data_IF_263928620838
#
_entry.id   IF_263928620838
#
_cell.length_a   1.000
_cell.length_b   1.000
_cell.length_c   1.000
_cell.angle_alpha   90.00
_cell.angle_beta   90.00
_cell.angle_gamma   90.00
#
_symmetry.space_group_name_H-M   'P 1'
#
loop_
_entity.id
_entity.type
_entity.pdbx_description
1 polymer ?
#
# COMPACT_ATOMS: atom_id res chain seq x y z
N UNK A 1 -3.94 8.07 7.65
CA UNK A 1 -4.21 8.19 9.06
C UNK A 1 -5.51 6.68 9.19
N UNK A 2 -5.54 6.56 10.23
CA UNK A 2 -6.67 5.33 10.67
C UNK A 2 -7.73 5.70 11.46
N UNK A 3 -8.89 5.46 11.64
CA UNK A 3 -10.54 5.73 12.55
C UNK A 3 -10.90 4.37 12.76
N UNK A 4 -10.91 4.44 14.30
CA UNK A 4 -11.46 2.85 14.28
C UNK A 4 -12.13 3.46 15.17
N UNK A 5 -14.00 2.87 15.07
CA UNK A 5 -14.92 3.17 15.81
C UNK A 5 -15.69 1.93 16.59
N UNK A 6 -15.41 1.14 17.70
CA UNK A 6 -15.67 0.08 18.47
C UNK A 6 -16.91 0.29 18.83
N UNK A 7 -18.02 -0.75 18.57
CA UNK A 7 -19.09 -0.34 18.84
C UNK A 7 -19.41 -1.98 19.69
N UNK A 8 -19.31 -2.00 21.11
CA UNK A 8 -19.48 -2.92 21.84
C UNK A 8 -20.68 -2.54 22.93
N UNK A 9 -21.84 -3.45 23.52
CA UNK A 9 -22.49 -3.13 24.61
C UNK A 9 -23.08 -1.73 24.38
N UNK A 10 -23.70 -1.33 23.53
CA UNK A 10 -24.84 -0.21 23.30
C UNK A 10 -23.64 1.32 23.45
N UNK A 11 -22.09 0.77 23.64
CA UNK A 11 -21.43 2.17 23.81
C UNK A 11 -20.04 2.00 22.53
N UNK A 12 -19.79 2.86 21.97
CA UNK A 12 -18.89 3.28 21.14
C UNK A 12 -17.17 3.73 21.82
N UNK A 13 -16.62 3.59 21.33
CA UNK A 13 -14.81 3.78 21.84
C UNK A 13 -13.98 4.25 20.25
N UNK A 14 -13.64 5.28 20.67
CA UNK A 14 -13.26 5.90 19.47
C UNK A 14 -11.31 5.85 19.34
N UNK A 15 -10.63 5.48 18.27
CA UNK A 15 -9.22 5.70 18.39
C UNK A 15 -9.06 6.21 17.06
N UNK A 16 -7.53 6.76 16.73
CA UNK A 16 -7.10 7.41 15.54
C UNK A 16 -5.68 7.09 15.88
N UNK A 17 -5.06 6.78 15.10
CA UNK A 17 -3.65 6.62 14.43
C UNK A 17 -3.04 7.01 13.24
N UNK A 18 -2.01 7.23 13.53
CA UNK A 18 -1.10 7.48 12.03
C UNK A 18 -0.78 6.01 11.39
N UNK A 19 -0.86 5.35 10.52
CA UNK A 19 -0.16 4.41 9.98
C UNK A 19 1.81 4.49 10.00
N UNK A 20 2.31 3.92 10.64
CA UNK A 20 3.60 4.38 10.82
C UNK A 20 4.27 3.31 9.82
N UNK A 21 4.45 4.56 8.59
CA UNK A 21 5.14 3.76 7.03
C UNK A 21 6.25 4.42 7.52
N UNK A 22 6.82 3.77 6.62
CA UNK A 22 8.81 4.05 6.44
C UNK A 22 8.94 5.67 6.18
N UNK A 23 8.03 6.26 5.30
CA UNK A 23 7.82 7.33 5.25
C UNK A 23 7.50 8.64 6.10
N UNK A 24 6.15 8.30 7.08
CA UNK A 24 5.96 8.86 8.46
C UNK A 24 7.09 8.83 9.57
N UNK A 25 7.83 7.20 9.74
CA UNK A 25 8.41 7.21 10.85
C UNK A 25 10.39 8.55 10.64
N UNK A 26 10.79 8.16 9.42
CA UNK A 26 11.98 9.45 9.14
C UNK A 26 11.07 10.44 9.15
N UNK A 27 10.01 10.94 8.13
CA UNK A 27 9.76 12.47 8.57
C UNK A 27 9.45 12.48 9.71
N UNK A 28 9.11 12.12 10.60
CA UNK A 28 8.47 12.35 12.23
C UNK A 28 9.97 12.56 13.02
N UNK A 29 11.09 11.60 12.76
CA UNK A 29 12.51 11.74 13.54
C UNK A 29 13.24 13.24 12.85
N UNK A 30 12.52 13.25 11.61
CA UNK A 30 13.71 14.47 11.71
C UNK A 30 13.06 15.91 11.87
N UNK A 31 11.72 15.82 11.63
CA UNK A 31 10.88 16.62 12.14
C UNK A 31 10.18 17.83 10.92
N UNK A 32 10.27 17.52 10.05
CA UNK A 32 9.91 17.43 8.51
C UNK A 32 9.85 17.17 7.63
N UNK A 33 9.00 16.99 6.28
CA UNK A 33 9.29 16.53 5.00
C UNK A 33 10.24 16.38 4.23
N UNK A 34 10.80 15.23 3.73
CA UNK A 34 12.08 15.13 3.07
C UNK A 34 11.20 14.02 1.64
N UNK A 35 10.50 13.60 2.05
CA UNK A 35 9.33 12.61 1.19
C UNK A 35 9.26 13.01 -0.48
N UNK A 36 9.52 13.18 -1.36
CA UNK A 36 8.64 13.62 -2.67
C UNK A 36 7.08 13.47 -2.43
N UNK A 37 6.27 14.37 -2.96
CA UNK A 37 4.79 13.49 -2.94
C UNK A 37 4.59 13.77 -4.21
N UNK A 38 3.90 12.33 -4.43
CA UNK A 38 3.49 11.81 -5.82
C UNK A 38 2.85 12.97 -6.37
N UNK A 39 2.50 13.74 -6.29
CA UNK A 39 1.16 15.08 -6.65
C UNK A 39 1.93 16.42 -7.11
N UNK A 40 3.15 16.17 -6.51
CA UNK A 40 4.33 17.89 -6.94
C UNK A 40 4.54 17.47 -7.45
N UNK A 41 4.83 16.72 -8.52
CA UNK A 41 5.49 16.85 -10.29
C UNK A 41 4.21 17.27 -11.30
N UNK A 42 3.17 17.21 -10.89
CA UNK A 42 1.94 18.39 -11.54
C UNK A 42 2.53 19.84 -11.68
N UNK A 43 3.37 20.21 -11.34
CA UNK A 43 3.58 21.52 -11.40
C UNK A 43 4.71 21.84 -12.50
N UNK A 44 5.03 23.15 -12.76
CA UNK A 44 6.47 23.36 -14.00
C UNK A 44 7.34 22.79 -13.81
N UNK A 45 7.77 22.35 -14.92
CA UNK A 45 8.52 21.27 -15.01
C UNK A 45 9.74 21.40 -14.70
N UNK A 46 10.18 22.86 -14.59
CA UNK A 46 11.22 23.10 -13.60
C UNK A 46 11.63 22.63 -12.15
N UNK A 47 10.43 22.82 -11.79
CA UNK A 47 10.06 22.80 -10.72
C UNK A 47 10.23 21.34 -10.24
N UNK A 48 9.43 20.93 -11.21
CA UNK A 48 9.64 18.93 -11.38
C UNK A 48 10.87 18.45 -11.36
N UNK A 49 11.44 19.25 -11.75
CA UNK A 49 12.97 18.51 -12.39
C UNK A 49 13.75 18.72 -11.09
N UNK A 50 13.66 19.85 -10.29
CA UNK A 50 14.53 20.40 -9.02
C UNK A 50 14.31 19.37 -7.91
N UNK A 51 12.96 18.92 -7.74
CA UNK A 51 12.33 18.06 -6.75
C UNK A 51 12.73 16.88 -7.19
N UNK A 52 13.03 16.01 -8.41
CA UNK A 52 13.05 15.31 -8.83
C UNK A 52 15.25 14.75 -8.34
N UNK A 53 16.09 15.93 -8.61
CA UNK A 53 17.19 16.11 -8.48
C UNK A 53 17.44 15.94 -7.01
N UNK A 54 16.77 16.80 -6.08
CA UNK A 54 16.72 17.18 -4.47
C UNK A 54 16.71 15.61 -4.24
N UNK A 55 15.77 14.65 -4.28
CA UNK A 55 14.74 13.38 -3.92
C UNK A 55 16.22 12.18 -4.19
N UNK A 56 16.74 12.72 -5.89
CA UNK A 56 17.73 11.39 -5.96
C UNK A 56 19.11 11.89 -5.11
N UNK A 57 19.67 12.81 -4.66
CA UNK A 57 20.39 13.67 -4.09
C UNK A 57 20.29 13.03 -1.98
N UNK A 58 19.47 13.16 -1.75
CA UNK A 58 18.99 12.36 -0.63
C UNK A 58 18.95 11.19 -0.54
N UNK A 59 18.23 10.42 -1.38
CA UNK A 59 18.72 8.55 -1.74
C UNK A 59 20.54 8.66 -1.93
N UNK A 60 20.59 8.83 -2.56
CA UNK A 60 22.41 8.80 -2.83
C UNK A 60 23.07 9.23 -1.61
N UNK A 61 22.47 10.07 -0.37
CA UNK A 61 23.45 10.54 0.78
C UNK A 61 22.75 9.77 1.68
N UNK A 62 21.51 8.95 1.48
CA UNK A 62 20.95 8.07 2.33
C UNK A 62 19.95 8.74 3.66
N UNK A 63 19.72 9.19 3.41
CA UNK A 63 18.37 10.35 4.12
C UNK A 63 17.63 9.48 4.44
N UNK A 64 17.32 8.28 2.84
CA UNK A 64 15.94 7.03 2.73
C UNK A 64 16.28 6.56 1.75
N UNK A 65 16.15 4.96 1.92
CA UNK A 65 16.45 4.45 0.75
C UNK A 65 14.41 4.34 0.45
N UNK A 66 14.12 4.27 -0.46
CA UNK A 66 12.70 3.74 -0.79
C UNK A 66 13.07 2.19 -1.48
N UNK A 67 13.86 1.74 -2.41
CA UNK A 67 14.18 0.55 -2.90
C UNK A 67 13.21 -0.48 -1.68
N UNK A 68 13.97 -0.52 -0.29
CA UNK A 68 14.21 -1.43 0.45
C UNK A 68 12.67 -1.14 1.17
N UNK A 69 12.53 -0.14 1.68
CA UNK A 69 11.82 0.55 2.91
C UNK A 69 10.22 1.07 2.08
N UNK A 70 10.11 1.32 0.61
CA UNK A 70 8.90 1.94 0.01
C UNK A 70 9.10 3.41 0.17
N UNK A 71 7.81 4.06 -0.02
CA UNK A 71 7.46 5.26 -0.50
C UNK A 71 6.44 5.76 -0.28
N UNK A 72 5.26 4.55 0.36
CA UNK A 72 3.74 4.98 1.13
C UNK A 72 3.45 5.47 1.75
N UNK A 73 2.14 5.55 1.73
CA UNK A 73 1.61 6.59 2.93
C UNK A 73 0.72 5.86 3.62
N UNK A 74 0.40 4.70 2.79
CA UNK A 74 -0.63 3.78 3.39
C UNK A 74 -1.99 4.55 3.59
N UNK A 75 -2.58 4.92 2.82
CA UNK A 75 -4.00 6.06 2.83
C UNK A 75 -4.99 5.93 1.96
N UNK A 76 -5.11 4.88 1.10
CA UNK A 76 -6.10 4.85 -0.10
C UNK A 76 -6.76 4.01 0.72
N UNK A 77 -7.09 2.91 1.42
CA UNK A 77 -7.69 1.94 1.93
C UNK A 77 -7.60 1.10 3.06
N UNK A 78 -8.01 0.47 3.94
CA UNK A 78 -8.19 -0.91 4.61
C UNK A 78 -9.41 -1.54 4.41
N UNK A 79 -8.11 -3.36 4.67
CA UNK A 79 -8.84 -4.21 3.94
C UNK A 79 -8.64 -5.72 4.72
N UNK A 80 -9.36 -6.12 5.13
CA UNK A 80 -9.14 -7.67 5.89
C UNK A 80 -8.80 -8.67 4.85
N UNK A 81 -7.53 -8.88 4.79
CA UNK A 81 -6.81 -10.34 4.31
C UNK A 81 -6.44 -11.57 5.16
N UNK A 82 -6.69 -12.85 4.79
CA UNK A 82 -6.57 -14.10 5.75
C UNK A 82 -6.73 -13.92 7.07
N UNK A 83 -7.42 -13.16 7.36
CA UNK A 83 -8.02 -12.42 8.85
C UNK A 83 -7.15 -11.70 9.58
N UNK A 84 -6.42 -10.82 8.66
CA UNK A 84 -5.23 -9.68 9.03
C UNK A 84 -5.64 -8.41 8.36
N UNK A 85 -5.71 -7.38 9.46
CA UNK A 85 -6.06 -5.75 8.86
C UNK A 85 -5.00 -5.31 8.33
N UNK A 86 -4.90 -4.66 6.97
CA UNK A 86 -3.87 -3.72 6.42
C UNK A 86 -4.09 -2.70 5.84
N UNK A 87 -3.52 -1.88 5.99
CA UNK A 87 -3.66 -0.04 5.77
C UNK A 87 -3.22 -0.38 3.92
N UNK A 88 -3.67 -0.02 3.04
CA UNK A 88 -2.77 -0.03 2.29
C UNK A 88 -2.92 1.42 1.02
N UNK A 89 -2.26 1.54 0.16
CA UNK A 89 -1.76 2.59 -0.61
C UNK A 89 -0.97 1.59 -2.12
N UNK A 90 -1.24 2.57 -2.91
CA UNK A 90 -0.96 1.99 -4.73
C UNK A 90 0.54 2.01 -5.10
N UNK A 91 1.05 3.16 -4.28
CA UNK A 91 2.98 3.33 -4.03
C UNK A 91 3.38 2.55 -3.24
N UNK A 92 3.14 1.33 -2.96
CA UNK A 92 4.07 0.56 -1.95
C UNK A 92 3.04 -0.53 -1.74
N UNK A 93 3.54 -1.47 -0.72
CA UNK A 93 3.64 -2.69 0.09
C UNK A 93 2.28 -2.20 1.35
N UNK A 94 1.43 -2.80 1.18
CA UNK A 94 0.49 -3.11 2.76
C UNK A 94 1.07 -2.38 3.95
N UNK A 95 0.56 -2.04 4.95
CA UNK A 95 0.92 -2.23 6.38
C UNK A 95 -0.04 -3.47 7.17
N UNK A 96 0.36 -4.11 7.58
CA UNK A 96 -0.38 -4.60 8.68
C UNK A 96 -0.85 -3.75 10.20
N UNK A 97 -1.97 -3.80 10.19
CA UNK A 97 -2.63 -3.21 11.41
C UNK A 97 -3.26 -3.99 12.23
N UNK A 98 -2.62 -3.91 13.58
CA UNK A 98 -3.25 -4.82 14.83
C UNK A 98 -4.55 -4.02 15.58
N UNK A 99 -5.60 -4.23 15.51
CA UNK A 99 -6.73 -3.49 16.63
C UNK A 99 -6.68 -4.30 18.02
N UNK A 100 -6.21 -3.43 19.17
CA UNK A 100 -6.12 -4.55 20.01
C UNK A 100 -7.60 -4.43 20.81
N UNK A 101 -7.82 -5.06 22.02
CA UNK A 101 -9.19 -5.77 22.57
C UNK A 101 -9.70 -4.51 23.32
N UNK A 102 -9.30 -3.53 23.58
CA UNK A 102 -9.46 -2.09 24.18
C UNK A 102 -9.56 -0.85 22.88
N UNK A 103 -9.21 -1.47 21.67
CA UNK A 103 -9.98 -0.53 20.32
C UNK A 103 -8.41 0.37 20.26
N UNK A 104 -6.96 0.58 20.61
CA UNK A 104 -5.77 1.03 20.39
C UNK A 104 -5.73 0.44 18.63
N UNK A 105 -5.17 0.75 18.04
CA UNK A 105 -4.57 0.54 16.86
C UNK A 105 -3.04 0.62 16.56
N UNK A 106 -2.03 -0.57 16.28
CA UNK A 106 -1.21 -0.73 16.20
C UNK A 106 -0.05 -0.78 14.71
N UNK A 107 0.43 -0.50 14.70
CA UNK A 107 1.45 -0.82 12.88
C UNK A 107 1.96 -1.58 13.37
N UNK A 108 1.58 -2.83 12.99
CA UNK A 108 2.99 -4.12 13.17
C UNK A 108 4.31 -3.93 12.20
N UNK A 109 4.00 -3.09 10.73
CA UNK A 109 4.82 -2.88 9.64
C UNK A 109 4.65 -3.64 8.13
N UNK A 110 5.55 -3.17 7.57
CA UNK A 110 5.15 -3.45 5.72
C UNK A 110 5.50 -4.49 5.62
N UNK A 111 4.41 -5.53 4.93
CA UNK A 111 4.41 -6.76 4.44
C UNK A 111 4.12 -7.15 3.20
N UNK A 112 4.47 -8.28 2.88
CA UNK A 112 5.03 -8.59 1.33
C UNK A 112 4.50 -9.96 1.66
N UNK A 113 3.40 -10.41 2.63
CA UNK A 113 3.03 -11.73 2.00
C UNK A 113 3.95 -13.09 1.92
N UNK A 114 4.98 -12.90 2.36
CA UNK A 114 6.35 -14.23 2.08
C UNK A 114 6.37 -14.06 1.12
N UNK A 115 6.21 -13.45 -0.03
CA UNK A 115 6.89 -13.92 -1.60
C UNK A 115 7.82 -13.97 -1.75
N UNK A 116 7.83 -15.06 -2.56
CA UNK A 116 9.50 -15.93 -2.73
C UNK A 116 10.13 -14.90 -4.03
N UNK A 117 9.42 -13.96 -4.04
CA UNK A 117 10.06 -13.37 -5.22
C UNK A 117 9.56 -11.15 -5.05
N UNK A 118 10.42 -10.59 -4.83
CA UNK A 118 10.22 -9.13 -4.46
C UNK A 118 9.26 -8.50 -5.28
N UNK A 119 8.22 -7.96 -4.77
CA UNK A 119 7.27 -7.24 -5.32
C UNK A 119 7.41 -5.31 -4.51
N UNK A 120 6.88 -4.55 -4.86
CA UNK A 120 6.90 -3.08 -4.59
C UNK A 120 5.78 -2.71 -4.31
N UNK A 121 4.75 -2.85 -5.02
CA UNK A 121 3.28 -2.62 -4.20
C UNK A 121 2.40 -3.68 -5.08
N UNK A 122 0.66 -3.21 -4.36
CA UNK A 122 -0.29 -3.85 -4.84
C UNK A 122 -1.33 -2.74 -4.64
N UNK A 123 -2.55 -3.05 -5.33
CA UNK A 123 -3.61 -2.27 -5.21
C UNK A 123 -4.05 -2.17 -3.81
N UNK A 124 -4.75 -0.79 -3.72
CA UNK A 124 -5.61 -0.51 -2.63
C UNK A 124 -6.76 -0.95 -2.61
N UNK A 125 -7.32 -2.15 -3.80
CA UNK A 125 -8.79 -2.17 -3.48
C UNK A 125 -8.42 -3.94 -4.18
N UNK A 126 -7.66 -5.11 -3.11
CA UNK A 126 -7.83 -6.42 -3.33
C UNK A 126 -9.24 -6.72 -2.79
N UNK A 127 -9.75 -7.76 -3.73
CA UNK A 127 -10.95 -8.85 -3.55
C UNK A 127 -10.53 -9.86 -2.99
N UNK A 128 -11.42 -9.96 -1.93
CA UNK A 128 -11.05 -11.57 -0.92
C UNK A 128 -12.51 -12.07 -1.74
N UNK A 129 -11.96 -13.53 -2.28
CA UNK A 129 -12.89 -14.59 -2.05
C UNK A 129 -13.69 -14.95 -0.98
N UNK A 130 -15.33 -14.27 -0.58
CA UNK A 130 -15.85 -14.96 0.77
C UNK A 130 -15.68 -16.64 0.59
N UNK A 131 -15.43 -17.75 -0.28
CA UNK A 131 -15.77 -18.83 -0.34
C UNK A 131 -14.44 -20.01 0.08
N UNK A 132 -13.65 -19.32 -0.67
CA UNK A 132 -12.23 -19.48 -0.45
C UNK A 132 -11.02 -19.17 0.74
N UNK A 133 -11.71 -17.66 1.07
CA UNK A 133 -10.85 -16.63 1.78
C UNK A 133 -9.58 -16.04 1.09
N UNK A 134 -9.43 -16.48 -0.65
CA UNK A 134 -8.30 -16.27 -1.39
C UNK A 134 -8.27 -14.26 -1.51
N UNK A 135 -7.21 -13.64 -1.75
CA UNK A 135 -7.46 -12.10 -2.19
C UNK A 135 -7.05 -12.06 -3.04
N UNK A 136 -7.68 -11.59 -4.29
CA UNK A 136 -6.89 -10.87 -5.53
C UNK A 136 -6.57 -9.88 -5.43
N UNK A 137 -5.63 -10.00 -6.29
CA UNK A 137 -4.64 -8.22 -6.45
C UNK A 137 -4.18 -8.00 -7.48
N UNK A 138 -3.47 -6.74 -7.86
CA UNK A 138 -3.11 -6.28 -8.95
C UNK A 138 -1.78 -5.26 -8.51
N UNK A 139 -0.70 -5.03 -9.50
CA UNK A 139 0.25 -4.12 -9.23
C UNK A 139 0.34 -3.69 -11.19
N UNK A 140 0.53 -2.40 -11.48
CA UNK A 140 0.39 -1.65 -12.46
C UNK A 140 1.64 -1.11 -12.53
N UNK A 141 2.69 -1.00 -13.66
CA UNK A 141 3.58 -0.52 -13.73
C UNK A 141 4.16 0.63 -15.13
N UNK A 142 5.04 1.58 -14.87
CA UNK A 142 5.60 2.10 -16.22
C UNK A 142 6.18 1.74 -17.64
N UNK A 143 6.13 0.22 -16.95
CA UNK A 143 7.16 0.18 -18.21
C UNK A 143 6.09 -1.82 -18.15
N UNK A 144 6.58 -2.42 -18.73
CA UNK A 144 5.96 -3.71 -19.70
C UNK A 144 6.54 -4.77 -19.12
N UNK A 145 5.48 -5.84 -18.12
CA UNK A 145 4.57 -5.58 -18.28
C UNK A 145 3.35 -4.67 -17.43
N UNK A 146 2.86 -3.70 -18.09
CA UNK A 146 1.80 -2.71 -17.35
C UNK A 146 1.18 -3.28 -16.60
N UNK A 147 0.85 -4.76 -16.16
CA UNK A 147 -0.31 -4.78 -15.44
C UNK A 147 -0.06 -6.43 -14.86
N UNK A 148 0.31 -6.55 -13.79
CA UNK A 148 0.30 -7.96 -13.31
C UNK A 148 -0.65 -8.46 -12.34
N UNK A 149 -1.46 -9.21 -12.21
CA UNK A 149 -2.22 -10.06 -11.22
C UNK A 149 -1.80 -11.04 -10.35
N UNK A 150 -2.46 -11.15 -9.48
CA UNK A 150 -1.71 -12.27 -8.35
C UNK A 150 -2.56 -12.35 -7.57
N UNK A 151 -2.37 -13.73 -6.56
CA UNK A 151 -3.73 -14.28 -5.50
C UNK A 151 -2.64 -14.19 -4.24
N UNK A 152 -3.24 -13.71 -3.11
CA UNK A 152 -2.77 -14.01 -1.96
C UNK A 152 -3.82 -15.50 -1.42
N UNK A 153 -2.73 -16.95 -0.95
CA UNK A 153 -4.12 -17.72 -0.42
C UNK A 153 -4.19 -17.07 0.76
N UNK A 154 -5.38 -18.03 0.91
CA UNK A 154 -5.44 -17.58 2.69
C UNK A 154 -4.89 -18.25 3.84
N UNK A 155 -3.48 -18.78 3.24
CA UNK A 155 -2.42 -18.86 4.12
C UNK A 155 -1.56 -17.70 4.13
N UNK A 156 -1.82 -16.58 3.55
CA UNK A 156 -1.58 -15.61 3.88
C UNK A 156 -0.32 -15.18 3.05
N UNK A 157 -0.04 -16.33 2.01
CA UNK A 157 0.80 -16.59 1.06
C UNK A 157 0.94 -15.56 -0.75
N UNK A 158 1.93 -14.76 -1.29
CA UNK A 158 1.67 -14.56 -2.66
C UNK A 158 1.76 -15.50 -3.63
N UNK A 159 1.22 -15.96 -4.39
CA UNK A 159 0.73 -16.89 -5.40
C UNK A 159 1.92 -16.31 -6.77
N UNK A 160 1.83 -16.85 -7.59
CA UNK A 160 2.74 -16.67 -8.80
C UNK A 160 1.87 -15.38 -9.48
N UNK A 161 2.97 -14.47 -10.18
CA UNK A 161 2.63 -13.75 -11.34
C UNK A 161 1.63 -14.42 -12.45
N UNK A 162 0.84 -13.47 -12.86
CA UNK A 162 0.05 -13.46 -13.86
C UNK A 162 0.29 -12.16 -14.75
N UNK A 163 0.86 -11.82 -15.85
CA UNK A 163 1.29 -10.89 -16.32
C UNK A 163 0.40 -10.48 -17.30
N UNK A 164 -0.84 -9.36 -17.50
CA UNK A 164 -1.26 -8.93 -18.61
C UNK A 164 -1.19 -8.44 -19.87
N UNK A 165 -0.73 -9.05 -20.78
CA UNK A 165 0.56 -8.71 -22.25
C UNK A 165 -1.19 -8.00 -23.14
N UNK A 166 -2.36 -7.99 -22.76
CA UNK A 166 -3.42 -7.40 -23.82
C UNK A 166 -3.15 -5.56 -23.61
N UNK A 167 -2.70 -5.15 -22.44
CA UNK A 167 -2.39 -3.65 -22.35
C UNK A 167 -0.89 -3.53 -23.17
N UNK A 168 -1.20 -2.10 -24.01
CA UNK A 168 -0.04 -2.18 -24.45
C UNK A 168 0.27 -0.25 -24.39
N UNK A 169 0.06 -0.03 -23.34
CA UNK A 169 0.29 1.40 -22.19
C UNK A 169 0.47 1.32 -20.90
N UNK A 170 0.85 2.24 -19.97
CA UNK A 170 0.66 2.13 -19.09
C UNK A 170 -0.75 2.65 -18.59
N UNK A 171 -1.47 2.49 -17.72
CA UNK A 171 -2.93 3.75 -17.35
C UNK A 171 -2.75 2.94 -15.35
N UNK A 172 -3.31 3.77 -15.04
CA UNK A 172 -3.87 4.42 -13.60
C UNK A 172 -5.34 3.39 -13.33
N UNK A 173 -4.99 2.43 -13.25
CA UNK A 173 -6.03 1.30 -12.30
C UNK A 173 -6.25 1.25 -11.13
N UNK A 174 -7.17 2.21 -10.87
CA UNK A 174 -7.33 2.43 -9.06
C UNK A 174 -7.44 1.14 -8.39
N UNK A 175 -9.09 0.59 -9.55
CA UNK A 175 -10.11 -0.30 -8.76
C UNK A 175 -10.39 -1.35 -10.25
N UNK A 176 -10.37 -2.73 -9.47
CA UNK A 176 -11.23 -4.10 -10.13
C UNK A 176 -12.27 -4.37 -9.79
N UNK A 177 -12.76 -5.63 -10.20
CA UNK A 177 -13.85 -6.29 -10.03
C UNK A 177 -13.59 -7.59 -10.22
N UNK A 178 -14.36 -8.70 -9.30
CA UNK A 178 -13.92 -10.12 -9.29
C UNK A 178 -15.24 -10.47 -9.95
N UNK A 179 -15.73 -11.63 -11.38
CA UNK A 179 -16.93 -11.71 -11.81
C UNK A 179 -17.49 -12.68 -10.83
N UNK A 180 -16.94 -12.96 -9.75
CA UNK A 180 -17.78 -13.83 -8.47
C UNK A 180 -18.82 -13.10 -7.35
N UNK A 181 -18.80 -11.75 -8.21
CA UNK A 181 -19.52 -10.68 -7.64
C UNK A 181 -20.03 -9.80 -8.17
N UNK A 182 -20.27 -10.26 -9.63
CA UNK A 182 -21.24 -9.14 -10.55
C UNK A 182 -22.66 -9.54 -10.06
N UNK A 183 -23.33 -9.53 -9.54
CA UNK A 183 -25.09 -9.70 -9.22
C UNK A 183 -25.77 -8.29 -10.10
#
# INVERSE_FOLDING_TARGET
MLHMIKISDGKATFCSRYVKTYKYMVERDLGHPIFPSGFAFFNDLTASMARLGLSVARVLTGQFNPVINGLGTANSSVAAICGKLYALGESDLPYEIQVTSDGDIITIGRHDFHSRKPFFSMTAHPKVDPDTGEAFAFRFHVVPPFLTFFRIGSDGRKGPDVPIFSMKSTALIHDFADPCHIQ
#
